data_IF_227590109624
#
_entry.id   IF_227590109624
#
_cell.length_a   1.000
_cell.length_b   1.000
_cell.length_c   1.000
_cell.angle_alpha   90.00
_cell.angle_beta   90.00
_cell.angle_gamma   90.00
#
_symmetry.space_group_name_H-M   'P 1'
#
loop_
_entity.id
_entity.type
_entity.pdbx_description
1 polymer ?
#
# COMPACT_ATOMS: atom_id res chain seq x y z
N UNK A 1 -22.10 -58.08 -21.47
CA UNK A 1 -20.69 -59.13 -21.61
C UNK A 1 -19.46 -58.54 -21.54
N UNK A 2 -18.44 -58.83 -20.82
CA UNK A 2 -16.92 -58.52 -20.55
C UNK A 2 -16.96 -56.92 -20.07
N UNK A 3 -16.27 -56.80 -18.64
CA UNK A 3 -15.36 -56.15 -17.66
C UNK A 3 -13.70 -55.54 -18.12
N UNK A 4 -13.48 -54.66 -17.52
CA UNK A 4 -12.25 -54.44 -17.70
C UNK A 4 -12.12 -52.88 -17.26
N UNK A 5 -11.35 -52.45 -16.21
CA UNK A 5 -10.84 -53.37 -15.14
C UNK A 5 -10.39 -51.75 -13.74
N UNK A 6 -10.21 -51.99 -12.08
CA UNK A 6 -10.01 -51.47 -11.25
C UNK A 6 -8.56 -51.26 -11.34
N UNK A 7 -8.02 -49.94 -11.39
CA UNK A 7 -6.88 -49.63 -10.82
C UNK A 7 -7.18 -48.67 -9.65
N UNK A 8 -6.89 -48.97 -8.11
CA UNK A 8 -6.50 -48.82 -7.28
C UNK A 8 -4.87 -47.84 -7.16
N UNK A 9 -4.77 -46.50 -7.27
CA UNK A 9 -3.60 -46.12 -6.55
C UNK A 9 -3.43 -44.83 -5.48
N UNK A 10 -3.16 -45.60 -4.55
CA UNK A 10 -3.55 -44.96 -3.07
C UNK A 10 -2.04 -43.59 -2.81
N UNK A 11 -3.03 -42.19 -3.22
CA UNK A 11 -2.11 -41.25 -2.78
C UNK A 11 -2.12 -40.98 -0.94
N UNK A 12 -1.76 -41.79 -0.35
CA UNK A 12 -1.81 -41.02 1.36
C UNK A 12 -1.23 -39.59 1.14
N UNK A 13 -2.57 -38.88 1.22
CA UNK A 13 -2.21 -37.47 1.83
C UNK A 13 -2.04 -37.42 3.16
N UNK A 14 -0.52 -37.74 3.59
CA UNK A 14 -0.23 -37.30 5.37
C UNK A 14 -0.71 -35.87 5.64
N UNK A 15 -1.26 -36.17 6.33
CA UNK A 15 -1.53 -35.37 7.29
C UNK A 15 -0.43 -33.94 7.66
N UNK A 16 -0.17 -32.66 7.48
CA UNK A 16 0.59 -32.24 7.84
C UNK A 16 0.23 -31.30 9.48
N UNK A 17 1.52 -31.35 10.11
CA UNK A 17 1.19 -30.81 11.24
C UNK A 17 0.96 -29.54 11.55
N UNK A 18 -0.16 -29.12 12.89
CA UNK A 18 -0.23 -28.18 12.62
C UNK A 18 0.63 -26.92 12.87
N UNK A 19 0.95 -25.73 12.24
CA UNK A 19 1.99 -25.27 12.36
C UNK A 19 2.00 -24.29 13.83
N UNK A 20 3.03 -24.69 14.73
CA UNK A 20 2.69 -23.95 15.72
C UNK A 20 3.05 -22.27 15.35
N UNK A 21 2.74 -21.61 16.10
CA UNK A 21 2.75 -19.79 16.36
C UNK A 21 4.43 -19.67 16.06
N UNK A 22 5.19 -19.58 15.38
CA UNK A 22 6.46 -19.20 14.84
C UNK A 22 6.50 -17.42 14.85
N UNK A 23 7.09 -16.67 16.06
CA UNK A 23 7.59 -15.26 15.78
C UNK A 23 8.09 -15.26 14.67
N UNK A 24 8.20 -14.06 13.64
CA UNK A 24 9.12 -14.28 12.93
C UNK A 24 9.09 -12.71 12.90
N UNK A 25 10.64 -12.47 13.74
CA UNK A 25 10.62 -11.19 13.94
C UNK A 25 11.67 -10.87 13.13
N UNK A 26 11.21 -9.91 11.77
CA UNK A 26 11.60 -9.42 10.53
C UNK A 26 12.37 -8.30 11.11
N UNK A 27 13.92 -8.46 10.80
CA UNK A 27 14.55 -7.73 11.14
C UNK A 27 14.78 -6.34 10.12
N UNK A 28 14.44 -5.43 9.89
CA UNK A 28 14.24 -4.44 8.44
C UNK A 28 15.95 -4.22 8.96
N UNK A 29 16.67 -4.65 7.74
CA UNK A 29 17.93 -3.90 7.44
C UNK A 29 18.36 -2.28 6.56
N UNK A 30 19.29 -1.92 7.01
CA UNK A 30 19.80 -0.38 7.04
C UNK A 30 21.45 -0.73 7.40
N UNK A 31 22.28 -0.41 6.23
CA UNK A 31 23.36 0.16 6.49
C UNK A 31 23.91 0.83 7.72
N UNK A 32 25.24 1.14 8.03
CA UNK A 32 25.34 2.06 9.57
C UNK A 32 26.07 3.55 8.83
N UNK A 33 25.28 4.58 9.37
CA UNK A 33 25.56 5.56 9.91
C UNK A 33 25.09 5.91 11.16
N UNK A 34 26.30 6.52 11.98
CA UNK A 34 26.00 6.98 13.59
C UNK A 34 25.34 8.17 13.76
N UNK A 35 24.09 7.80 14.30
CA UNK A 35 23.00 8.52 14.57
C UNK A 35 21.08 7.51 14.55
N UNK A 36 20.63 7.27 15.62
CA UNK A 36 19.97 5.83 15.25
C UNK A 36 18.90 6.21 14.61
N UNK A 37 18.54 5.72 13.58
CA UNK A 37 17.33 6.00 12.49
C UNK A 37 16.11 5.64 13.23
N UNK A 38 14.88 6.37 13.73
CA UNK A 38 14.12 5.61 14.60
C UNK A 38 13.20 4.79 14.09
N UNK A 39 13.23 4.22 12.46
CA UNK A 39 12.69 3.20 12.40
C UNK A 39 13.28 1.89 12.10
N UNK A 40 14.89 1.40 12.84
CA UNK A 40 15.52 0.40 13.04
C UNK A 40 14.72 -0.60 14.01
N UNK A 41 13.44 0.07 14.89
CA UNK A 41 13.60 -0.88 16.12
C UNK A 41 11.71 -0.74 16.18
N UNK A 42 11.43 -1.05 14.90
CA UNK A 42 9.87 -1.66 14.74
C UNK A 42 9.94 -2.88 14.29
N UNK A 43 9.19 -3.31 15.04
CA UNK A 43 9.10 -5.14 15.47
C UNK A 43 7.82 -5.28 14.64
N UNK A 44 7.55 -6.50 14.19
CA UNK A 44 5.88 -6.82 13.89
C UNK A 44 5.68 -7.68 14.40
N UNK A 45 4.33 -7.86 14.97
CA UNK A 45 3.82 -9.17 15.42
C UNK A 45 2.70 -9.46 14.81
N UNK A 46 2.98 -10.69 14.27
CA UNK A 46 1.45 -11.39 13.58
C UNK A 46 0.27 -12.23 14.44
N UNK A 47 -0.90 -12.06 14.00
CA UNK A 47 -1.93 -12.88 14.41
C UNK A 47 -2.62 -13.55 13.25
N UNK A 48 -3.38 -14.56 14.03
CA UNK A 48 -4.16 -15.38 12.74
C UNK A 48 -3.17 -15.78 11.34
N UNK A 49 -4.08 -16.53 10.89
CA UNK A 49 -3.64 -17.28 9.92
C UNK A 49 -3.56 -16.01 8.65
N UNK A 50 -2.79 -15.99 7.80
CA UNK A 50 -2.03 -15.38 6.78
C UNK A 50 -2.75 -16.06 5.12
N UNK A 51 -3.60 -15.09 4.64
CA UNK A 51 -4.60 -15.04 3.45
C UNK A 51 -6.09 -15.48 4.12
N UNK A 52 -6.66 -15.04 5.56
CA UNK A 52 -8.30 -15.62 6.29
C UNK A 52 -8.02 -14.07 6.75
N UNK A 53 -9.51 -13.79 6.83
CA UNK A 53 -9.78 -12.36 7.82
C UNK A 53 -9.41 -11.81 8.78
N UNK A 54 -8.99 -13.06 9.59
CA UNK A 54 -8.52 -12.98 11.13
C UNK A 54 -7.27 -12.83 10.94
N UNK A 55 -6.41 -12.46 10.10
CA UNK A 55 -4.97 -12.40 10.19
C UNK A 55 -4.96 -10.80 10.15
N UNK A 56 -3.82 -10.22 11.19
CA UNK A 56 -3.39 -8.84 11.66
C UNK A 56 -1.62 -9.00 11.73
N UNK A 57 -1.22 -8.03 11.59
CA UNK A 57 0.10 -7.48 11.75
C UNK A 57 -0.10 -6.44 12.52
N UNK A 58 0.40 -6.50 13.77
CA UNK A 58 0.62 -5.24 14.69
C UNK A 58 1.93 -4.78 14.77
N UNK A 59 2.29 -3.35 14.54
CA UNK A 59 3.78 -2.79 14.91
C UNK A 59 3.72 -2.53 16.45
N UNK A 60 5.38 -2.83 16.55
CA UNK A 60 5.67 -2.31 17.92
C UNK A 60 6.68 -2.32 17.89
N UNK A 61 7.39 -0.34 19.05
CA UNK A 61 8.34 -0.06 18.75
C UNK A 61 9.08 0.08 20.46
N UNK A 62 10.03 -0.14 21.20
CA UNK A 62 10.33 -0.90 22.72
C UNK A 62 9.52 -1.38 23.80
N UNK A 63 8.85 -2.61 22.31
CA UNK A 63 7.78 -3.72 23.30
C UNK A 63 6.12 -2.76 23.15
N UNK A 64 5.85 -1.33 23.09
CA UNK A 64 5.06 -0.85 22.66
C UNK A 64 3.97 -1.19 21.45
N UNK A 65 3.06 -1.13 21.30
CA UNK A 65 2.08 -1.08 19.63
C UNK A 65 2.48 0.51 19.83
N UNK A 66 2.55 0.42 18.53
CA UNK A 66 2.03 1.57 17.49
C UNK A 66 1.62 1.73 16.31
N UNK A 67 0.91 2.73 15.96
CA UNK A 67 0.31 3.27 14.24
C UNK A 67 1.10 2.72 13.44
N UNK A 68 1.10 2.10 12.66
CA UNK A 68 1.88 2.52 11.37
C UNK A 68 1.43 3.48 10.71
N UNK A 69 0.09 3.81 10.14
CA UNK A 69 -0.28 5.38 10.31
C UNK A 69 0.04 6.60 10.45
N UNK A 70 -0.06 6.51 11.90
CA UNK A 70 -0.02 8.00 12.73
C UNK A 70 1.86 8.15 13.79
N UNK A 71 2.24 6.76 13.76
CA UNK A 71 3.62 7.04 15.00
C UNK A 71 5.04 6.91 13.34
N UNK A 72 4.95 6.20 12.44
CA UNK A 72 5.72 6.28 11.41
C UNK A 72 5.89 7.76 10.82
N UNK A 73 7.14 8.51 11.14
CA UNK A 73 7.08 9.50 10.25
C UNK A 73 6.99 9.71 8.97
N UNK A 74 6.24 10.89 8.25
CA UNK A 74 6.00 10.61 7.02
C UNK A 74 7.31 10.94 6.36
N UNK A 75 8.08 11.93 6.98
CA UNK A 75 9.50 12.00 6.00
C UNK A 75 10.52 11.13 6.60
N UNK A 76 11.16 10.99 6.04
CA UNK A 76 12.57 10.00 5.81
C UNK A 76 13.74 10.77 5.89
N UNK A 77 13.63 12.21 5.82
CA UNK A 77 14.87 13.34 5.69
C UNK A 77 15.24 13.08 4.04
N UNK A 78 16.25 14.42 3.71
CA UNK A 78 16.52 14.61 2.33
C UNK A 78 15.40 14.23 1.18
N UNK A 79 14.45 14.65 1.42
CA UNK A 79 13.48 15.01 0.05
C UNK A 79 12.76 13.62 0.15
N UNK A 80 13.31 12.39 1.24
CA UNK A 80 12.52 11.73 0.90
C UNK A 80 11.22 11.19 2.20
N UNK A 81 10.66 10.33 1.54
CA UNK A 81 8.99 10.28 2.43
C UNK A 81 9.43 8.18 2.41
N UNK A 82 8.65 8.14 3.96
CA UNK A 82 8.82 6.55 4.71
C UNK A 82 7.00 6.35 4.04
N UNK A 83 7.63 5.05 3.02
CA UNK A 83 6.13 4.35 2.47
C UNK A 83 6.27 3.25 3.61
N UNK A 84 5.34 2.63 3.77
CA UNK A 84 4.24 1.26 4.71
C UNK A 84 4.44 0.84 3.05
N UNK A 85 5.40 -0.22 3.54
CA UNK A 85 4.62 -1.70 2.31
C UNK A 85 3.50 -2.36 2.46
N UNK A 86 2.49 -1.84 2.29
CA UNK A 86 1.22 -3.29 2.39
C UNK A 86 1.12 -4.62 1.73
N UNK A 87 1.05 -4.51 0.12
CA UNK A 87 1.22 -5.63 -0.64
C UNK A 87 2.75 -5.46 -1.57
N UNK A 88 3.41 -6.58 -1.37
CA UNK A 88 4.61 -6.90 -2.04
C UNK A 88 4.43 -7.09 -3.41
N UNK A 89 5.29 -6.72 -4.18
CA UNK A 89 5.18 -6.85 -5.82
C UNK A 89 4.85 -7.99 -6.06
N UNK A 90 4.18 -8.74 -7.04
CA UNK A 90 3.86 -9.62 -7.94
C UNK A 90 2.62 -10.61 -6.55
N UNK A 91 2.22 -9.46 -6.07
CA UNK A 91 1.27 -10.64 -4.79
C UNK A 91 0.23 -10.54 -5.09
N UNK A 92 -1.67 -10.87 -4.36
CA UNK A 92 -2.57 -11.11 -4.91
C UNK A 92 -3.39 -10.51 -3.76
N UNK A 93 -2.79 -10.68 -2.58
CA UNK A 93 -3.52 -10.67 -1.07
C UNK A 93 -3.74 -8.83 -0.81
N UNK A 94 -5.20 -8.56 -1.00
CA UNK A 94 -5.37 -7.14 -0.81
C UNK A 94 -5.45 -6.65 0.90
N UNK A 95 -4.12 -6.26 1.30
CA UNK A 95 -3.63 -6.03 2.39
C UNK A 95 -3.78 -4.48 2.56
N UNK A 96 -4.02 -4.11 3.96
CA UNK A 96 -4.26 -2.72 3.61
C UNK A 96 -3.73 -2.12 5.51
N UNK A 97 -3.61 -1.25 5.49
CA UNK A 97 -4.01 -0.64 7.14
C UNK A 97 -5.55 -0.48 7.12
N UNK A 98 -5.87 -1.18 8.04
CA UNK A 98 -7.02 -0.91 9.34
C UNK A 98 -7.24 0.40 9.76
N UNK A 99 -7.94 1.47 8.81
CA UNK A 99 -7.60 2.97 9.19
C UNK A 99 -8.69 2.79 10.73
N UNK A 100 -9.37 2.08 10.77
CA UNK A 100 -10.94 2.09 12.28
C UNK A 100 -10.63 1.20 12.88
N UNK A 101 -9.41 0.42 13.33
CA UNK A 101 -8.80 -0.67 14.52
C UNK A 101 -8.18 0.32 15.41
N UNK A 102 -8.32 0.02 16.54
CA UNK A 102 -7.08 0.53 17.61
C UNK A 102 -5.62 -0.03 17.09
N UNK A 103 -4.79 1.00 16.74
CA UNK A 103 -3.27 0.31 16.76
C UNK A 103 -3.19 0.43 15.24
N UNK A 104 -4.30 0.71 14.30
CA UNK A 104 -4.10 0.51 12.55
C UNK A 104 -3.21 -0.43 12.06
N UNK A 105 -3.31 -2.28 12.36
CA UNK A 105 -2.62 -3.01 12.12
C UNK A 105 -2.86 -3.55 10.47
N UNK A 106 -2.08 -3.90 10.25
CA UNK A 106 -2.33 -4.42 8.78
C UNK A 106 -3.20 -5.88 8.60
N UNK A 107 -4.32 -5.92 7.84
CA UNK A 107 -5.13 -6.59 7.95
C UNK A 107 -5.52 -7.05 6.05
N UNK A 108 -5.92 -8.34 5.87
CA UNK A 108 -6.47 -8.57 4.73
C UNK A 108 -7.94 -8.10 4.83
N UNK A 109 -8.08 -6.87 3.87
CA UNK A 109 -9.48 -6.39 3.28
C UNK A 109 -10.63 -7.76 3.03
N UNK A 110 -11.72 -7.73 3.77
CA UNK A 110 -13.09 -8.38 3.41
C UNK A 110 -14.19 -8.19 3.00
N UNK A 111 -14.38 -8.60 1.73
CA UNK A 111 -15.17 -8.77 0.45
C UNK A 111 -16.18 -9.75 0.94
N UNK A 112 -17.65 -9.79 1.51
CA UNK A 112 -18.22 -11.04 1.49
C UNK A 112 -18.20 -12.10 2.59
N UNK A 113 -17.55 -11.83 3.49
CA UNK A 113 -16.98 -13.12 4.54
C UNK A 113 -16.06 -13.49 4.04
N UNK A 114 -15.26 -13.19 3.09
CA UNK A 114 -14.32 -14.08 2.85
C UNK A 114 -12.95 -12.65 2.60
N UNK A 115 -11.93 -13.45 2.64
CA UNK A 115 -10.57 -12.64 2.30
C UNK A 115 -10.25 -12.20 1.09
N UNK A 116 -10.20 -11.02 0.34
CA UNK A 116 -10.39 -10.09 -0.58
C UNK A 116 -8.72 -10.30 -1.24
N UNK A 117 -9.00 -11.39 -2.30
CA UNK A 117 -7.72 -11.55 -3.57
C UNK A 117 -8.13 -10.20 -4.45
N UNK A 118 -6.84 -9.47 -5.04
CA UNK A 118 -7.45 -9.26 -6.49
C UNK A 118 -7.17 -10.37 -7.25
N UNK A 119 -7.85 -10.21 -8.67
CA UNK A 119 -8.20 -11.01 -9.94
C UNK A 119 -6.92 -11.35 -10.60
N UNK A 120 -6.04 -10.22 -10.60
CA UNK A 120 -4.32 -10.15 -11.25
C UNK A 120 -3.31 -9.61 -9.97
N UNK A 121 -2.17 -9.86 -10.09
CA UNK A 121 -1.43 -9.60 -9.23
C UNK A 121 -1.37 -8.44 -8.90
N UNK A 122 -0.57 -7.50 -8.16
CA UNK A 122 -0.10 -5.95 -9.01
C UNK A 122 1.29 -6.47 -8.97
N UNK A 123 1.44 -5.59 -9.79
CA UNK A 123 3.01 -5.17 -10.41
C UNK A 123 3.89 -4.70 -10.09
N UNK A 124 3.67 -4.34 -8.87
CA UNK A 124 4.47 -3.22 -8.40
C UNK A 124 4.19 -3.10 -6.86
N UNK A 125 5.33 -2.80 -6.12
CA UNK A 125 5.41 -3.02 -4.60
C UNK A 125 3.87 -1.57 -4.17
N UNK A 126 3.18 -2.08 -3.53
CA UNK A 126 1.88 -1.01 -3.15
C UNK A 126 1.91 -1.00 -1.11
N UNK A 127 1.02 0.37 -1.15
CA UNK A 127 0.98 0.79 -0.07
C UNK A 127 0.84 2.00 0.17
N UNK A 128 0.80 2.79 1.85
CA UNK A 128 0.79 3.92 1.72
C UNK A 128 1.56 4.95 2.28
N UNK A 129 1.64 6.23 2.60
CA UNK A 129 2.69 6.90 3.41
C UNK A 129 1.52 7.54 4.46
N UNK A 130 2.25 7.41 5.87
CA UNK A 130 1.86 7.11 6.99
C UNK A 130 1.45 8.98 7.21
N UNK A 131 0.99 9.27 8.20
CA UNK A 131 0.29 10.67 8.49
C UNK A 131 0.02 11.61 7.16
N UNK A 132 -0.34 10.81 6.06
CA UNK A 132 -1.16 11.53 4.99
C UNK A 132 -2.93 10.90 5.30
N UNK A 133 -3.94 11.68 4.85
CA UNK A 133 -5.11 11.00 4.37
C UNK A 133 -6.06 12.55 3.61
N UNK A 134 -6.45 11.47 2.75
CA UNK A 134 -7.82 12.06 1.39
C UNK A 134 -8.74 12.32 2.25
N UNK A 135 -9.60 13.76 2.63
CA UNK A 135 -10.63 14.26 3.57
C UNK A 135 -11.50 13.81 2.55
N UNK A 136 -12.62 13.48 3.09
CA UNK A 136 -13.94 13.21 2.24
C UNK A 136 -14.60 14.15 2.77
N UNK A 137 -14.32 15.33 3.04
CA UNK A 137 -14.94 16.14 3.15
C UNK A 137 -14.33 17.52 2.64
N UNK A 138 -13.48 17.28 1.68
CA UNK A 138 -12.68 18.07 0.84
C UNK A 138 -13.17 18.09 -0.51
N UNK A 139 -13.78 19.00 -1.27
CA UNK A 139 -14.45 18.81 -2.69
C UNK A 139 -13.15 18.70 -3.91
N UNK A 140 -12.67 18.05 -4.30
CA UNK A 140 -11.92 18.58 -5.59
C UNK A 140 -12.00 19.18 -6.67
N UNK A 141 -10.99 19.99 -7.12
CA UNK A 141 -11.35 20.54 -8.07
C UNK A 141 -11.64 20.28 -9.93
N UNK A 142 -12.01 20.96 -11.20
CA UNK A 142 -12.21 20.40 -11.91
C UNK A 142 -11.54 19.52 -12.75
N UNK A 143 -10.34 19.56 -12.42
CA UNK A 143 -9.35 17.94 -13.15
C UNK A 143 -9.94 17.23 -12.65
N UNK A 144 -10.22 16.81 -11.25
CA UNK A 144 -11.02 15.20 -10.63
C UNK A 144 -12.11 15.71 -10.64
N UNK A 145 -12.88 16.56 -11.66
CA UNK A 145 -14.52 16.53 -12.02
C UNK A 145 -15.02 16.72 -10.65
N UNK A 146 -14.41 17.14 -9.66
CA UNK A 146 -14.94 17.68 -8.41
C UNK A 146 -15.24 16.23 -6.98
N UNK A 147 -14.53 15.20 -7.33
CA UNK A 147 -14.61 13.88 -6.41
C UNK A 147 -14.27 14.51 -4.97
N UNK A 148 -14.75 13.93 -3.86
CA UNK A 148 -14.03 13.57 -2.54
C UNK A 148 -12.97 12.90 -2.69
N UNK A 149 -12.53 12.98 -1.42
CA UNK A 149 -10.85 11.61 -0.61
C UNK A 149 -11.87 10.69 -0.86
N UNK A 150 -10.93 9.37 -1.00
CA UNK A 150 -11.25 7.99 -0.44
C UNK A 150 -11.40 8.23 1.09
N UNK A 151 -10.74 8.97 1.89
CA UNK A 151 -11.11 8.43 2.96
C UNK A 151 -9.81 8.03 4.14
N UNK A 152 -8.89 7.04 3.15
CA UNK A 152 -7.73 6.53 3.46
C UNK A 152 -6.44 7.60 3.20
N UNK A 153 -5.11 7.09 3.99
CA UNK A 153 -3.98 7.15 3.72
C UNK A 153 -3.31 7.60 2.31
N UNK A 154 -2.46 8.24 1.88
CA UNK A 154 -2.62 8.35 0.16
C UNK A 154 -1.23 7.25 0.16
N UNK A 155 -2.21 6.52 -0.78
CA UNK A 155 -1.56 5.39 -1.76
C UNK A 155 -0.36 5.29 -2.70
N UNK A 156 0.53 4.63 -3.05
CA UNK A 156 2.08 4.52 -2.74
C UNK A 156 2.37 3.20 -4.24
N UNK A 157 2.63 3.61 -5.07
CA UNK A 157 2.73 2.51 -6.19
C UNK A 157 4.51 2.74 -6.00
N UNK A 158 5.35 1.54 -5.74
CA UNK A 158 6.54 2.25 -5.58
C UNK A 158 7.75 1.24 -6.72
N UNK A 159 8.09 1.76 -7.66
CA UNK A 159 8.59 0.89 -8.93
C UNK A 159 9.65 0.01 -9.38
N UNK A 160 10.56 0.27 -8.03
CA UNK A 160 11.82 -0.30 -8.27
C UNK A 160 11.98 -2.20 -8.41
N UNK A 161 12.77 -2.42 -8.40
CA UNK A 161 12.88 -3.45 -9.58
C UNK A 161 12.68 -4.62 -8.04
N UNK A 162 13.04 -4.25 -6.88
CA UNK A 162 13.09 -5.25 -6.16
C UNK A 162 11.44 -5.80 -5.36
N UNK A 163 11.41 -6.56 -4.60
CA UNK A 163 10.21 -6.43 -4.05
C UNK A 163 10.41 -6.34 -2.76
N UNK A 164 9.52 -5.74 -1.97
CA UNK A 164 9.56 -5.22 -1.05
C UNK A 164 8.73 -6.18 0.04
N UNK A 165 8.92 -6.24 1.62
CA UNK A 165 8.47 -7.07 2.21
C UNK A 165 7.34 -6.61 2.65
N UNK A 166 5.88 -7.20 2.81
CA UNK A 166 4.94 -6.59 3.70
C UNK A 166 4.82 -5.73 5.41
N UNK A 167 4.53 -4.62 5.44
CA UNK A 167 5.03 -4.16 6.96
C UNK A 167 6.72 -3.27 7.02
N UNK A 168 6.99 -3.60 5.91
CA UNK A 168 8.47 -2.66 5.87
C UNK A 168 8.01 -1.12 5.60
N UNK A 169 9.12 -0.93 6.29
CA UNK A 169 8.80 0.88 5.98
C UNK A 169 10.22 1.01 5.18
N UNK A 170 9.70 1.78 4.16
CA UNK A 170 11.26 2.32 3.01
C UNK A 170 11.01 3.38 2.47
N UNK A 171 12.53 4.33 2.79
CA UNK A 171 12.58 5.54 2.12
C UNK A 171 12.17 5.57 0.67
N UNK A 172 11.48 6.08 -0.10
CA UNK A 172 11.07 6.06 -1.43
C UNK A 172 11.27 8.04 -2.08
N UNK A 173 11.43 8.15 -2.69
CA UNK A 173 11.71 9.22 -3.58
C UNK A 173 9.99 9.34 -4.78
N UNK A 174 9.55 10.36 -4.44
CA UNK A 174 8.03 10.55 -5.38
C UNK A 174 8.79 11.30 -6.69
N UNK A 175 7.97 10.56 -7.83
CA UNK A 175 8.75 10.76 -9.26
C UNK A 175 7.46 11.43 -9.88
N UNK A 176 6.14 10.91 -9.10
CA UNK A 176 4.55 11.23 -10.37
C UNK A 176 3.52 10.95 -9.55
N UNK A 177 2.20 11.30 -9.70
CA UNK A 177 1.02 11.05 -8.98
C UNK A 177 -0.08 10.96 -10.50
N UNK A 178 -1.32 9.80 -9.75
CA UNK A 178 -2.22 9.83 -11.02
C UNK A 178 -3.45 10.28 -9.69
N UNK A 179 -4.57 10.66 -10.78
CA UNK A 179 -5.67 11.30 -9.75
C UNK A 179 -6.55 9.95 -10.39
N UNK A 180 -6.30 8.87 -9.93
CA UNK A 180 -7.43 7.89 -9.87
C UNK A 180 -9.29 8.46 -9.40
N UNK A 181 -10.05 7.84 -10.12
CA UNK A 181 -11.73 8.27 -9.64
C UNK A 181 -12.12 6.86 -9.60
N UNK A 182 -12.42 6.18 -8.36
CA UNK A 182 -12.43 4.95 -8.07
C UNK A 182 -13.90 5.05 -7.28
N UNK A 183 -15.01 4.48 -8.43
CA UNK A 183 -15.92 4.05 -7.37
C UNK A 183 -16.93 5.69 -7.36
N UNK A 184 -15.93 6.64 -7.60
CA UNK A 184 -16.72 8.06 -7.25
C UNK A 184 -15.83 8.91 -6.53
N UNK A 185 -15.03 8.75 -5.77
CA UNK A 185 -14.02 9.10 -4.91
C UNK A 185 -12.42 9.24 -5.65
N UNK A 186 -11.74 10.34 -4.97
CA UNK A 186 -10.36 10.47 -5.70
C UNK A 186 -9.93 10.13 -5.06
N UNK A 187 -8.61 8.95 -5.38
CA UNK A 187 -7.51 7.85 -5.02
C UNK A 187 -6.53 8.36 -5.88
N UNK A 188 -5.57 8.67 -4.87
CA UNK A 188 -4.59 9.62 -5.35
C UNK A 188 -3.20 8.18 -5.53
N UNK A 189 -2.35 8.14 -6.16
CA UNK A 189 -1.99 7.21 -6.78
C UNK A 189 -0.29 7.77 -7.20
N UNK A 190 0.28 8.00 -5.71
CA UNK A 190 1.53 8.52 -6.07
C UNK A 190 2.11 7.62 -6.50
N UNK A 191 2.97 7.35 -7.43
CA UNK A 191 4.54 6.67 -7.96
C UNK A 191 5.73 7.07 -7.53
N UNK A 192 6.20 6.51 -6.92
CA UNK A 192 7.72 6.81 -6.31
C UNK A 192 8.65 5.75 -6.36
N UNK A 193 10.01 5.76 -6.10
CA UNK A 193 11.28 4.57 -6.31
C UNK A 193 11.65 4.35 -4.84
N UNK A 194 12.25 3.85 -4.35
CA UNK A 194 13.13 2.92 -3.59
C UNK A 194 14.81 3.88 -3.54
N UNK A 195 14.74 4.91 -2.38
CA UNK A 195 16.06 5.56 -2.54
C UNK A 195 17.37 4.56 -2.34
N UNK A 196 17.51 3.74 -2.35
CA UNK A 196 18.36 2.39 -2.39
C UNK A 196 17.77 1.46 -3.93
N UNK A 197 17.23 1.63 -5.29
CA UNK A 197 17.55 1.30 -5.73
C UNK A 197 18.45 1.82 -7.19
N UNK A 198 19.05 0.48 -8.17
CA UNK A 198 19.84 0.89 -8.58
C UNK A 198 19.95 2.04 -9.84
N UNK A 199 18.73 2.58 -10.29
CA UNK A 199 17.78 3.75 -10.74
C UNK A 199 17.49 4.85 -9.96
N UNK A 200 18.06 4.54 -9.07
CA UNK A 200 16.89 5.82 -8.03
C UNK A 200 17.88 7.12 -8.61
N UNK A 201 19.04 7.32 -8.53
CA UNK A 201 19.84 8.21 -8.57
C UNK A 201 19.57 9.30 -9.63
N UNK A 202 18.79 8.16 -11.19
CA UNK A 202 18.82 8.84 -12.67
C UNK A 202 17.16 9.19 -12.89
N UNK A 203 16.30 8.19 -11.72
CA UNK A 203 15.20 8.75 -12.14
C UNK A 203 14.36 9.87 -11.20
N UNK A 204 13.68 10.84 -11.61
CA UNK A 204 13.82 11.93 -10.69
C UNK A 204 12.10 12.85 -10.87
N UNK A 205 11.85 12.48 -12.50
CA UNK A 205 10.58 12.89 -12.98
C UNK A 205 9.81 11.79 -13.32
N UNK A 206 8.63 12.20 -13.17
CA UNK A 206 7.89 11.11 -14.36
C UNK A 206 8.27 10.75 -15.53
N UNK A 207 8.57 11.76 -16.41
CA UNK A 207 9.42 11.26 -18.02
C UNK A 207 10.58 10.35 -17.67
N UNK A 208 10.92 10.38 -16.57
CA UNK A 208 12.29 9.55 -16.54
C UNK A 208 12.19 8.12 -16.44
N UNK A 209 10.87 8.13 -15.62
CA UNK A 209 10.22 6.40 -15.64
C UNK A 209 10.59 5.99 -16.89
N UNK A 210 9.50 6.43 -18.27
CA UNK A 210 9.96 5.39 -19.20
C UNK A 210 10.94 5.13 -19.96
N UNK A 211 12.11 6.19 -19.99
CA UNK A 211 13.51 6.13 -19.77
C UNK A 211 14.29 4.57 -19.72
N UNK A 212 13.56 4.50 -18.11
CA UNK A 212 14.27 2.75 -17.82
C UNK A 212 13.42 2.08 -17.39
N UNK A 213 12.00 2.17 -17.18
CA UNK A 213 11.09 1.00 -17.10
C UNK A 213 9.87 1.73 -18.28
N UNK A 214 10.16 1.43 -19.02
CA UNK A 214 9.37 1.76 -20.40
C UNK A 214 8.07 1.14 -20.08
N UNK A 215 6.72 1.54 -20.10
CA UNK A 215 5.52 1.10 -20.18
C UNK A 215 5.33 1.28 -18.68
N UNK A 216 5.78 1.52 -17.81
CA UNK A 216 5.67 1.94 -16.12
C UNK A 216 4.24 2.96 -15.87
N UNK A 217 4.54 3.65 -16.32
CA UNK A 217 3.20 5.30 -15.97
C UNK A 217 2.09 4.53 -16.30
N UNK A 218 2.14 4.01 -18.08
CA UNK A 218 0.40 3.30 -18.89
C UNK A 218 0.29 1.84 -17.72
N UNK A 219 1.14 1.66 -17.27
CA UNK A 219 0.78 -0.01 -17.09
C UNK A 219 0.25 0.08 -15.57
N UNK A 220 0.40 1.33 -14.67
CA UNK A 220 0.02 1.59 -13.22
C UNK A 220 -1.64 1.76 -13.69
N UNK A 221 -1.33 3.09 -14.56
CA UNK A 221 -2.91 3.12 -14.93
C UNK A 221 -3.80 2.41 -15.64
N UNK A 222 -3.62 1.68 -16.39
CA UNK A 222 -4.37 0.46 -16.69
C UNK A 222 -4.88 -0.68 -16.15
N UNK A 223 -3.37 -1.34 -14.80
CA UNK A 223 -3.83 -1.93 -13.95
C UNK A 223 -5.12 -1.53 -13.31
N UNK A 224 -5.27 -0.32 -12.63
CA UNK A 224 -5.83 0.63 -11.67
C UNK A 224 -7.23 0.45 -12.27
N UNK A 225 -7.27 1.40 -13.85
CA UNK A 225 -8.31 1.21 -14.42
C UNK A 225 -9.28 -0.11 -14.61
N UNK A 226 -8.60 -1.65 -14.95
CA UNK A 226 -9.31 -2.62 -14.75
C UNK A 226 -9.96 -3.41 -13.71
N UNK A 227 -8.77 -3.18 -12.43
CA UNK A 227 -8.69 -4.39 -11.19
C UNK A 227 -10.07 -5.32 -10.73
N UNK A 228 -11.24 -3.80 -10.86
CA UNK A 228 -12.35 -4.47 -10.36
C UNK A 228 -13.50 -4.60 -11.50
N UNK A 229 -13.26 -4.54 -12.40
CA UNK A 229 -13.97 -4.83 -13.46
C UNK A 229 -14.67 -6.55 -13.75
N UNK A 230 -13.80 -7.59 -13.22
CA UNK A 230 -13.96 -8.77 -12.66
C UNK A 230 -14.94 -9.67 -11.39
N UNK A 231 -15.09 -8.12 -11.35
CA UNK A 231 -16.01 -7.83 -9.87
C UNK A 231 -17.55 -7.10 -10.38
N UNK A 232 -17.56 -7.01 -11.49
CA UNK A 232 -18.99 -6.34 -11.86
C UNK A 232 -18.67 -5.14 -11.96
N UNK A 233 -17.74 -3.85 -11.54
CA UNK A 233 -17.48 -2.94 -11.12
C UNK A 233 -17.28 -1.85 -12.38
N UNK A 234 -17.90 -0.88 -12.49
CA UNK A 234 -17.55 -0.34 -13.85
C UNK A 234 -15.80 0.09 -13.87
N UNK A 235 -14.89 0.56 -15.22
CA UNK A 235 -13.88 0.89 -15.04
C UNK A 235 -13.52 1.97 -14.14
N UNK A 236 -12.24 2.45 -13.80
CA UNK A 236 -11.98 3.42 -12.99
C UNK A 236 -11.45 4.46 -13.86
N UNK A 237 -12.01 5.92 -13.65
CA UNK A 237 -11.49 7.09 -14.71
C UNK A 237 -10.31 7.63 -13.90
N UNK A 238 -9.42 8.42 -14.76
CA UNK A 238 -8.44 9.38 -13.95
C UNK A 238 -8.94 10.79 -14.35
N UNK A 239 -8.31 11.85 -13.31
CA UNK A 239 -8.28 13.01 -13.43
C UNK A 239 -7.38 13.70 -14.30
N UNK A 240 -6.93 14.82 -14.32
CA UNK A 240 -5.82 15.44 -15.30
C UNK A 240 -5.66 15.12 -16.65
N UNK A 241 -7.03 14.81 -17.13
CA UNK A 241 -6.79 14.47 -18.89
C UNK A 241 -5.86 13.16 -18.81
N UNK A 242 -6.03 11.96 -17.70
CA UNK A 242 -4.90 10.55 -17.80
C UNK A 242 -4.08 10.64 -17.85
N UNK A 243 -2.83 12.15 -17.29
CA UNK A 243 -1.46 12.34 -17.42
C UNK A 243 -1.42 11.96 -16.29
N UNK A 244 -0.09 11.37 -16.15
CA UNK A 244 0.86 11.45 -14.77
C UNK A 244 1.22 12.83 -14.46
N UNK A 245 1.14 13.65 -13.14
CA UNK A 245 1.49 14.66 -13.02
C UNK A 245 3.01 14.53 -12.69
N UNK A 246 3.90 15.81 -12.61
CA UNK A 246 4.98 15.76 -12.31
C UNK A 246 5.73 15.28 -10.74
N UNK A 247 6.72 15.58 -10.29
CA UNK A 247 7.39 14.99 -9.34
C UNK A 247 6.78 16.01 -8.07
N UNK A 248 7.31 17.45 -8.55
CA UNK A 248 6.94 18.41 -8.13
C UNK A 248 5.19 18.31 -7.25
N UNK A 249 4.07 18.15 -8.68
CA UNK A 249 2.57 18.05 -8.36
C UNK A 249 2.70 16.71 -7.26
N UNK A 250 3.50 15.95 -7.60
CA UNK A 250 2.97 14.47 -6.55
C UNK A 250 3.62 14.78 -5.03
N UNK A 251 4.50 15.68 -4.57
CA UNK A 251 5.01 16.36 -3.31
C UNK A 251 3.74 17.19 -2.75
N UNK A 252 3.40 18.36 -3.89
CA UNK A 252 1.87 18.63 -3.07
C UNK A 252 1.17 18.31 -3.15
N UNK A 253 0.43 17.08 -3.72
CA UNK A 253 -0.57 15.82 -3.21
C UNK A 253 0.11 15.32 -2.00
N UNK A 254 1.30 15.02 -1.38
CA UNK A 254 1.82 14.86 -0.12
C UNK A 254 1.35 15.61 0.62
N UNK A 255 2.17 16.49 0.73
CA UNK A 255 1.77 18.02 1.71
C UNK A 255 0.43 18.64 1.91
N UNK A 256 -0.39 18.22 1.29
CA UNK A 256 -1.64 18.26 1.08
C UNK A 256 -2.50 17.64 1.73
N UNK A 257 -2.49 16.38 1.32
CA UNK A 257 -3.00 15.29 2.48
C UNK A 257 -2.64 15.17 3.57
N UNK A 258 -1.13 15.15 3.69
CA UNK A 258 -0.56 16.08 5.51
C UNK A 258 -1.22 16.73 6.27
N UNK A 259 -1.44 17.82 5.04
CA UNK A 259 -1.99 18.83 5.79
C UNK A 259 -3.90 18.77 6.34
N UNK A 260 -4.47 17.94 5.53
CA UNK A 260 -5.95 17.12 5.91
C UNK A 260 -5.59 16.19 7.42
N UNK A 261 -4.85 15.13 7.31
CA UNK A 261 -4.24 14.43 8.12
C UNK A 261 -3.72 15.15 9.55
N UNK A 262 -3.23 16.43 9.29
CA UNK A 262 -2.49 17.24 10.62
C UNK A 262 -4.23 17.47 11.03
N UNK A 263 -4.75 18.43 10.32
CA UNK A 263 -6.59 18.77 10.55
C UNK A 263 -7.39 17.68 10.95
N UNK A 264 -7.43 16.39 10.74
CA UNK A 264 -8.06 15.22 11.54
C UNK A 264 -7.61 14.92 12.84
N UNK A 265 -5.93 14.64 13.43
CA UNK A 265 -5.86 14.79 14.67
C UNK A 265 -5.66 15.63 15.47
N UNK A 266 -6.05 16.96 14.63
CA UNK A 266 -6.51 18.42 15.40
C UNK A 266 -8.16 18.22 15.96
N UNK A 267 -8.74 17.49 15.20
CA UNK A 267 -10.03 17.30 16.13
C UNK A 267 -10.41 18.60 14.81
N UNK A 268 -9.96 19.32 13.58
CA UNK A 268 -10.98 20.18 12.93
C UNK A 268 -11.77 19.82 12.06
N UNK A 269 -11.04 18.54 11.19
CA UNK A 269 -12.31 17.59 10.32
C UNK A 269 -13.29 16.52 11.46
N UNK A 270 -14.00 16.47 10.50
CA UNK A 270 -14.93 15.24 11.27
C UNK A 270 -14.14 13.81 10.80
N UNK A 271 -13.65 12.98 11.86
CA UNK A 271 -12.90 11.66 11.71
C UNK A 271 -14.28 10.49 11.62
N UNK A 272 -15.18 10.68 11.29
CA UNK A 272 -16.20 9.38 10.73
C UNK A 272 -16.17 8.06 11.91
N UNK A 273 -15.57 7.44 11.28
CA UNK A 273 -15.04 5.74 12.43
C UNK A 273 -13.83 5.92 11.88
N UNK A 274 -12.93 6.69 11.80
CA UNK A 274 -11.25 6.55 11.80
C UNK A 274 -11.28 5.97 12.99
N UNK A 275 -9.97 5.60 13.48
CA UNK A 275 -9.27 5.56 14.78
C UNK A 275 -8.03 6.91 14.84
N UNK A 276 -8.45 7.83 15.89
CA UNK A 276 -7.94 8.19 16.17
C UNK A 276 -7.45 8.36 17.53
N UNK A 277 -5.85 9.08 17.80
CA UNK A 277 -5.49 8.91 19.30
C UNK A 277 -6.08 9.62 20.15
#
# INVERSE_FOLDING_TARGET
MLALLSVYSGYNVAARPAVRSMRHVTKLAGGAARGGNPLMDITLEEAGEFGTTDFTMTFKRDGAVISPWHDIPLEAGNGLYNMLTEIPKMTLKKMEVDTKAEGNPIKQDEKKGKARLYHGPIFWNYGCLPQTWEDPNVKGDENVGGAFGDNDPLDVVEIGAASLSMGSVTPVKPLGVLSMIDDGELDWKLIAINAADEHAAQINDVDDIEKFYPGTVSGIREWFRWYKTPDGKPINAFGHGEKALSAKEAVHVIEETNGFYKDLMAGKADAGKLWTK
#
